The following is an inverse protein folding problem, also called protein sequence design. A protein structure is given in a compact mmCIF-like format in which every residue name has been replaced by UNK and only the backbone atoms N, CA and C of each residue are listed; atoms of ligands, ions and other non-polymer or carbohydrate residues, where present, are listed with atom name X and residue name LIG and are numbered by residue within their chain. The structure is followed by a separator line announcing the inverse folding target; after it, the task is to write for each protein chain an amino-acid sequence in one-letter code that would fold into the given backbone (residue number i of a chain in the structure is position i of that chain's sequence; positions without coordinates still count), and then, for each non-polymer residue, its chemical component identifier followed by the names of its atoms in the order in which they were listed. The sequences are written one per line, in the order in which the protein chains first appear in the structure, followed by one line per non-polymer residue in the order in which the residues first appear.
data_IF_810060153023
#
_entry.id   IF_810060153023
#
_cell.length_a   1.000
_cell.length_b   1.000
_cell.length_c   1.000
_cell.angle_alpha   90.00
_cell.angle_beta   90.00
_cell.angle_gamma   90.00
#
_symmetry.space_group_name_H-M   'P 1'
#
loop_
_entity.id
_entity.type
_entity.pdbx_description
1 polymer ?
#
# COMPACT_ATOMS: atom_id res chain seq x y z
N UNK A 1 -14.41 -73.72 12.95
CA UNK A 1 -13.68 -72.60 12.71
C UNK A 1 -15.03 -71.99 11.96
N UNK A 2 -15.72 -70.31 12.63
CA UNK A 2 -16.41 -69.17 12.28
C UNK A 2 -15.89 -68.51 11.36
N UNK A 3 -15.87 -68.03 10.69
CA UNK A 3 -15.25 -66.84 9.52
C UNK A 3 -16.60 -65.91 9.49
N UNK A 4 -16.42 -64.66 10.30
CA UNK A 4 -16.98 -63.09 10.90
C UNK A 4 -16.70 -62.50 9.30
N UNK A 5 -17.71 -62.33 8.43
CA UNK A 5 -17.38 -61.01 7.67
C UNK A 5 -17.80 -59.87 8.07
N UNK A 6 -17.04 -58.85 8.28
CA UNK A 6 -17.35 -58.04 8.22
C UNK A 6 -17.98 -56.86 7.16
N UNK A 7 -18.54 -56.42 7.12
CA UNK A 7 -19.24 -55.38 5.99
C UNK A 7 -19.02 -54.00 6.97
N UNK A 8 -18.28 -53.03 5.89
CA UNK A 8 -18.22 -51.80 6.35
C UNK A 8 -19.16 -51.06 5.70
N UNK A 9 -20.19 -50.51 5.95
CA UNK A 9 -21.17 -49.59 5.21
C UNK A 9 -20.39 -48.24 5.74
N UNK A 10 -20.06 -47.19 4.60
CA UNK A 10 -19.37 -45.99 4.43
C UNK A 10 -20.81 -45.33 3.93
N UNK A 11 -20.72 -44.55 5.42
CA UNK A 11 -22.09 -43.56 5.08
C UNK A 11 -20.85 -42.06 4.29
N UNK A 12 -21.69 -42.06 2.99
CA UNK A 12 -21.15 -40.82 2.26
C UNK A 12 -22.19 -39.27 3.25
N UNK A 13 -21.60 -38.93 3.97
CA UNK A 13 -21.47 -37.35 4.16
C UNK A 13 -21.70 -36.28 2.77
N UNK A 14 -22.64 -35.99 2.79
CA UNK A 14 -23.07 -35.17 1.59
C UNK A 14 -23.05 -34.18 2.50
N UNK A 15 -21.91 -32.58 2.58
CA UNK A 15 -21.61 -31.48 2.75
C UNK A 15 -22.65 -30.75 1.59
N UNK A 16 -23.65 -30.51 2.03
CA UNK A 16 -24.35 -29.20 1.46
C UNK A 16 -24.16 -27.89 1.52
N UNK A 17 -23.05 -27.40 0.49
CA UNK A 17 -22.60 -26.43 0.95
C UNK A 17 -23.85 -25.35 0.72
N UNK A 18 -25.11 -25.09 1.59
CA UNK A 18 -25.96 -24.04 0.99
C UNK A 18 -25.15 -22.60 1.07
N UNK A 19 -25.04 -22.38 -0.60
CA UNK A 19 -24.97 -20.90 -0.33
C UNK A 19 -25.86 -19.92 -0.14
N UNK A 20 -25.66 -19.18 1.08
CA UNK A 20 -26.64 -18.38 1.49
C UNK A 20 -26.96 -17.47 0.07
N UNK A 21 -28.21 -17.57 0.18
CA UNK A 21 -28.57 -16.38 -1.34
C UNK A 21 -28.25 -14.98 -0.35
N UNK A 22 -27.15 -14.78 -0.91
CA UNK A 22 -26.58 -13.21 -0.66
C UNK A 22 -27.26 -12.34 -1.47
N UNK A 23 -28.48 -11.64 -0.47
CA UNK A 23 -28.83 -10.57 -0.92
C UNK A 23 -28.45 -9.88 -2.01
N UNK A 24 -29.43 -9.32 -3.27
CA UNK A 24 -28.45 -8.54 -4.18
C UNK A 24 -29.73 -7.31 -4.65
N UNK A 25 -29.05 -6.27 -4.27
CA UNK A 25 -29.85 -4.59 -4.72
C UNK A 25 -29.48 -4.51 -6.31
N UNK A 26 -30.11 -3.82 -7.13
CA UNK A 26 -30.15 -3.14 -8.18
C UNK A 26 -29.81 -1.86 -7.74
N UNK A 27 -28.60 -1.59 -8.54
CA UNK A 27 -28.20 0.37 -7.98
C UNK A 27 -29.10 1.07 -9.65
N UNK A 28 -29.07 2.25 -8.82
CA UNK A 28 -29.89 3.03 -10.54
C UNK A 28 -29.49 2.98 -11.50
N UNK A 29 -28.02 2.72 -11.75
CA UNK A 29 -27.24 2.84 -12.98
C UNK A 29 -27.20 1.39 -13.74
N UNK A 30 -27.54 0.33 -12.49
CA UNK A 30 -28.13 -1.33 -13.09
C UNK A 30 -27.11 -1.94 -12.32
N UNK A 31 -25.60 -1.79 -12.08
CA UNK A 31 -24.70 -2.52 -11.17
C UNK A 31 -26.09 -2.89 -10.15
N UNK A 32 -25.22 -4.60 -9.55
CA UNK A 32 -25.58 -5.22 -8.45
C UNK A 32 -24.72 -4.97 -7.32
N UNK A 33 -24.90 -4.69 -6.89
CA UNK A 33 -24.23 -4.59 -4.85
C UNK A 33 -24.93 -5.56 -3.92
N UNK A 34 -24.47 -5.80 -2.60
CA UNK A 34 -24.86 -6.78 -1.54
C UNK A 34 -25.37 -6.02 -0.83
N UNK A 35 -25.78 -4.48 -0.50
CA UNK A 35 -26.00 -3.63 -0.07
C UNK A 35 -26.17 -2.08 -0.53
N UNK A 36 -27.65 -1.65 -0.44
CA UNK A 36 -28.21 -0.07 -1.48
C UNK A 36 -27.25 0.58 -1.00
N UNK A 37 -26.63 0.70 0.60
CA UNK A 37 -25.78 2.03 0.82
C UNK A 37 -25.13 1.93 -0.26
N UNK A 38 -24.07 0.74 -1.01
CA UNK A 38 -22.59 1.12 -1.60
C UNK A 38 -23.49 1.66 -3.18
N UNK A 39 -24.62 1.69 -3.21
CA UNK A 39 -24.75 2.08 -4.76
C UNK A 39 -24.22 3.68 -5.21
N UNK A 40 -23.90 4.51 -3.56
CA UNK A 40 -23.56 5.88 -4.01
C UNK A 40 -22.14 5.99 -4.62
N UNK A 41 -21.50 4.52 -4.28
CA UNK A 41 -19.98 4.72 -4.28
C UNK A 41 -19.78 4.28 -6.47
N UNK A 42 -20.68 4.16 -6.87
CA UNK A 42 -20.47 4.13 -8.67
C UNK A 42 -20.21 5.27 -9.31
N UNK A 43 -21.01 6.06 -9.28
CA UNK A 43 -20.69 7.53 -9.28
C UNK A 43 -19.25 7.78 -9.47
N UNK A 44 -18.79 7.65 -8.08
CA UNK A 44 -17.07 8.10 -7.54
C UNK A 44 -16.34 7.15 -8.46
N UNK A 45 -16.42 5.79 -8.22
CA UNK A 45 -15.73 4.85 -9.17
C UNK A 45 -16.07 5.57 -10.63
N UNK A 46 -16.64 5.55 -11.21
CA UNK A 46 -16.39 6.08 -12.66
C UNK A 46 -15.62 7.59 -12.62
N UNK A 47 -16.02 8.38 -11.76
CA UNK A 47 -15.42 9.64 -11.97
C UNK A 47 -13.69 9.38 -12.10
N UNK A 48 -13.49 8.62 -10.44
CA UNK A 48 -12.18 8.74 -10.18
C UNK A 48 -11.10 7.92 -11.57
N UNK A 49 -11.77 6.84 -11.67
CA UNK A 49 -10.76 5.95 -12.60
C UNK A 49 -11.16 6.78 -14.09
N UNK A 50 -12.11 7.83 -14.42
CA UNK A 50 -11.69 8.37 -15.58
C UNK A 50 -10.90 9.45 -15.55
N UNK A 51 -10.85 10.44 -14.87
CA UNK A 51 -10.21 11.72 -14.39
C UNK A 51 -9.03 12.06 -12.68
N UNK A 52 -9.01 10.74 -12.14
CA UNK A 52 -8.44 11.02 -11.53
C UNK A 52 -7.13 10.30 -11.71
N UNK A 53 -7.20 8.82 -11.93
CA UNK A 53 -6.44 7.48 -11.79
C UNK A 53 -5.95 7.30 -13.46
N UNK A 54 -5.18 8.45 -13.89
CA UNK A 54 -4.93 7.73 -15.21
C UNK A 54 -5.17 7.35 -16.10
N UNK A 55 -6.79 7.11 -16.46
CA UNK A 55 -7.75 5.90 -16.90
C UNK A 55 -7.61 4.29 -16.62
N UNK A 56 -6.95 4.14 -15.20
CA UNK A 56 -6.48 2.81 -14.75
C UNK A 56 -4.83 2.21 -14.90
N UNK A 57 -4.11 3.02 -14.76
CA UNK A 57 -2.98 2.85 -14.91
C UNK A 57 -2.09 2.83 -13.00
N UNK A 58 -1.67 1.76 -12.58
CA UNK A 58 -0.86 1.59 -11.65
C UNK A 58 0.21 3.15 -11.67
N UNK A 59 0.06 3.63 -11.46
CA UNK A 59 1.13 5.07 -12.07
C UNK A 59 0.96 5.87 -11.08
N UNK A 60 1.48 7.17 -11.27
CA UNK A 60 1.45 8.45 -9.65
C UNK A 60 0.35 8.73 -9.13
N UNK A 61 -0.90 8.63 -9.79
CA UNK A 61 -1.94 9.08 -9.11
C UNK A 61 -2.60 8.03 -8.20
N UNK A 62 -2.01 6.59 -8.82
CA UNK A 62 -2.17 5.40 -8.01
C UNK A 62 -1.59 5.28 -6.19
N UNK A 63 -0.21 5.91 -6.78
CA UNK A 63 0.50 5.58 -5.56
C UNK A 63 0.20 6.46 -4.72
N UNK A 64 0.07 7.55 -5.15
CA UNK A 64 -0.40 9.07 -4.27
C UNK A 64 -1.32 8.41 -3.53
N UNK A 65 -2.62 7.97 -4.33
CA UNK A 65 -3.95 7.84 -3.59
C UNK A 65 -3.63 6.55 -2.14
N UNK A 66 -2.92 5.67 -2.77
CA UNK A 66 -2.06 4.67 -1.67
C UNK A 66 -1.75 4.88 -0.51
N UNK A 67 -0.88 6.02 -0.70
CA UNK A 67 0.18 6.41 0.35
C UNK A 67 -0.60 7.76 1.32
N UNK A 68 -1.51 8.46 0.65
CA UNK A 68 -2.53 9.43 1.69
C UNK A 68 -3.35 8.49 2.72
N UNK A 69 -3.59 7.11 1.35
CA UNK A 69 -4.51 6.67 2.91
C UNK A 69 -3.99 5.47 4.53
N UNK A 70 -2.40 5.64 4.05
CA UNK A 70 -1.70 5.21 5.07
C UNK A 70 -0.96 6.47 6.08
N UNK A 71 -1.12 7.81 5.60
CA UNK A 71 -0.50 8.49 6.65
C UNK A 71 -1.94 9.29 7.10
N UNK A 72 -2.83 9.36 6.52
CA UNK A 72 -4.30 9.04 7.33
C UNK A 72 -4.63 7.94 8.49
N UNK A 73 -4.53 7.18 7.91
CA UNK A 73 -5.02 6.13 9.17
C UNK A 73 -4.25 6.14 10.44
N UNK A 74 -2.80 6.09 10.28
CA UNK A 74 -1.93 5.64 11.15
C UNK A 74 -2.03 6.71 12.30
N UNK A 75 -2.72 7.86 11.66
CA UNK A 75 -3.16 8.66 13.22
C UNK A 75 -3.53 8.03 14.45
N UNK A 76 -3.97 6.68 14.47
CA UNK A 76 -4.45 6.05 15.88
C UNK A 76 -3.04 6.14 16.77
N UNK A 77 -3.62 5.29 17.67
CA UNK A 77 -2.87 4.74 19.26
C UNK A 77 -3.81 4.44 19.53
N UNK A 78 -3.59 3.08 20.34
CA UNK A 78 -4.30 2.05 21.02
C UNK A 78 -3.79 2.64 22.96
N UNK A 79 -2.87 3.65 23.17
CA UNK A 79 -2.65 3.73 24.14
C UNK A 79 -2.46 5.14 24.41
N UNK A 80 -2.58 6.06 23.32
CA UNK A 80 -2.99 7.43 23.82
C UNK A 80 -3.95 8.15 22.62
N UNK A 81 -5.19 8.07 23.46
CA UNK A 81 -6.19 8.70 22.80
C UNK A 81 -6.23 10.51 22.84
N UNK A 82 -5.30 10.81 22.86
CA UNK A 82 -4.83 12.62 22.31
C UNK A 82 -4.16 12.50 20.76
N UNK A 83 -4.01 10.85 20.12
CA UNK A 83 -3.80 10.85 18.95
C UNK A 83 -4.98 10.96 18.16
N UNK A 84 -4.70 11.04 16.52
CA UNK A 84 -6.25 10.99 15.61
C UNK A 84 -7.02 9.79 16.10
N UNK A 85 -8.32 9.99 15.55
CA UNK A 85 -8.83 8.71 15.36
C UNK A 85 -8.89 7.81 14.44
N UNK A 86 -7.95 7.57 13.74
CA UNK A 86 -7.42 6.90 12.81
C UNK A 86 -7.69 7.22 11.31
N UNK A 87 -8.32 6.21 10.51
CA UNK A 87 -8.61 6.49 9.14
C UNK A 87 -9.85 7.67 8.87
N UNK A 88 -9.89 8.41 9.22
CA UNK A 88 -10.72 9.26 9.63
C UNK A 88 -11.33 10.83 8.55
N UNK A 89 -9.85 10.85 7.96
CA UNK A 89 -9.76 12.01 6.92
C UNK A 89 -9.08 13.16 7.23
N UNK A 90 -8.69 12.99 8.23
CA UNK A 90 -8.01 14.37 8.82
C UNK A 90 -7.23 15.04 7.98
N UNK A 91 -6.23 14.11 7.86
CA UNK A 91 -5.06 14.54 7.02
C UNK A 91 -6.12 15.69 6.07
N UNK A 92 -6.85 15.65 5.05
CA UNK A 92 -7.40 16.36 4.47
C UNK A 92 -8.45 17.74 5.01
N UNK A 93 -8.65 17.02 6.04
CA UNK A 93 -9.91 17.69 6.90
C UNK A 93 -9.32 19.03 7.54
N UNK A 94 -7.87 18.66 8.17
CA UNK A 94 -6.86 19.95 8.64
C UNK A 94 -5.95 19.57 8.28
N UNK A 95 -5.93 20.21 6.67
CA UNK A 95 -4.56 19.52 5.95
C UNK A 95 -3.61 21.18 6.02
N UNK A 96 -4.60 21.98 6.64
CA UNK A 96 -3.14 23.16 6.34
C UNK A 96 -2.59 22.80 8.09
N UNK A 97 -2.74 21.91 9.05
CA UNK A 97 -1.95 21.72 10.48
C UNK A 97 -1.37 20.24 9.68
N UNK A 98 -1.73 19.13 9.47
CA UNK A 98 -1.11 17.60 9.46
C UNK A 98 -0.20 18.13 8.03
N UNK A 99 -0.30 18.39 7.33
CA UNK A 99 0.83 18.95 6.20
C UNK A 99 1.78 19.50 6.63
N UNK A 100 1.77 20.55 7.39
CA UNK A 100 2.98 21.13 7.41
C UNK A 100 3.80 20.24 8.60
N UNK A 101 3.55 18.70 8.91
CA UNK A 101 4.72 18.17 9.77
C UNK A 101 5.30 17.34 8.56
N UNK A 102 6.86 17.51 9.35
CA UNK A 102 7.90 16.84 8.16
C UNK A 102 7.52 15.36 7.90
N UNK A 103 7.19 14.66 8.36
CA UNK A 103 6.54 13.30 8.02
C UNK A 103 5.78 13.10 7.03
N UNK A 104 5.09 14.22 6.57
CA UNK A 104 4.19 14.48 5.71
C UNK A 104 4.50 15.14 4.39
N UNK A 105 5.65 15.23 3.80
CA UNK A 105 6.31 15.95 3.24
C UNK A 105 5.83 15.06 1.99
N UNK A 106 5.61 15.63 0.95
CA UNK A 106 4.87 15.20 -1.03
C UNK A 106 3.36 14.53 -0.66
N UNK A 107 2.62 14.70 0.67
CA UNK A 107 1.22 14.52 0.61
C UNK A 107 0.50 15.71 -0.22
N UNK A 108 1.07 16.86 0.56
CA UNK A 108 0.24 17.87 -0.68
C UNK A 108 0.05 17.35 -1.80
N UNK A 109 0.77 16.38 -2.83
CA UNK A 109 0.22 16.62 -3.87
C UNK A 109 -0.88 15.03 -3.96
N UNK A 110 -1.74 14.39 -3.27
CA UNK A 110 -2.53 13.68 -2.81
C UNK A 110 -3.77 15.02 -2.27
N UNK A 111 -3.37 15.56 -1.71
CA UNK A 111 -4.51 16.89 -1.68
C UNK A 111 -4.76 17.88 -2.74
N UNK A 112 -4.16 17.82 -3.29
CA UNK A 112 -3.76 18.76 -4.77
C UNK A 112 -5.09 17.40 -5.95
N UNK A 113 -4.63 16.64 -5.88
CA UNK A 113 -5.57 15.54 -6.43
C UNK A 113 -6.96 14.65 -6.28
N UNK A 114 -6.81 15.00 -4.94
CA UNK A 114 -8.21 14.57 -4.51
C UNK A 114 -8.93 15.50 -3.88
N UNK A 115 -8.36 16.49 -3.45
CA UNK A 115 -9.38 17.77 -2.80
C UNK A 115 -11.04 17.44 -4.02
N UNK A 116 -10.39 18.06 -5.82
CA UNK A 116 -11.55 18.20 -6.30
C UNK A 116 -12.90 17.26 -6.53
N UNK A 117 -12.58 15.85 -6.22
CA UNK A 117 -13.18 15.03 -5.83
C UNK A 117 -13.85 14.80 -4.81
N UNK A 118 -13.43 14.62 -3.57
CA UNK A 118 -13.86 15.03 -2.66
C UNK A 118 -14.60 16.23 -2.39
N UNK A 119 -14.84 17.33 -3.02
CA UNK A 119 -15.68 18.13 -3.04
C UNK A 119 -16.83 18.26 -3.86
N UNK A 120 -17.06 17.15 -5.08
CA UNK A 120 -18.28 16.74 -5.48
C UNK A 120 -18.31 15.83 -5.44
N UNK A 121 -18.24 14.91 -4.84
CA UNK A 121 -19.01 13.59 -4.07
C UNK A 121 -19.57 14.12 -2.71
N UNK A 122 -21.02 13.75 -2.04
CA UNK A 122 -21.79 13.62 -1.26
C UNK A 122 -21.54 12.44 0.04
N UNK A 123 -19.84 11.80 -0.22
CA UNK A 123 -19.35 10.88 0.79
C UNK A 123 -18.46 11.91 1.98
N UNK A 124 -18.20 11.18 3.02
CA UNK A 124 -17.31 11.26 4.07
C UNK A 124 -15.98 11.46 3.34
N UNK A 125 -14.89 12.71 4.12
CA UNK A 125 -13.58 12.41 3.43
C UNK A 125 -13.22 10.99 4.04
N UNK A 126 -13.48 10.73 4.89
CA UNK A 126 -12.37 9.48 4.90
C UNK A 126 -12.84 8.35 4.29
N UNK A 127 -14.16 8.14 3.98
CA UNK A 127 -14.81 7.04 3.27
C UNK A 127 -13.65 7.40 1.84
N UNK A 128 -13.77 8.32 0.78
CA UNK A 128 -13.01 8.74 -0.12
C UNK A 128 -11.76 8.76 0.01
N UNK A 129 -10.99 9.10 0.85
CA UNK A 129 -9.45 8.62 0.87
C UNK A 129 -8.95 6.97 0.66
N UNK A 130 -9.89 6.23 1.71
CA UNK A 130 -9.80 4.67 1.80
C UNK A 130 -10.62 3.60 0.49
N UNK A 131 -11.85 4.42 -0.03
CA UNK A 131 -12.30 4.00 -1.27
C UNK A 131 -11.58 4.31 -2.73
N UNK A 132 -10.73 5.72 -2.68
CA UNK A 132 -9.44 6.06 -4.03
C UNK A 132 -8.71 4.96 -3.74
N UNK A 133 -7.89 5.24 -2.19
CA UNK A 133 -7.55 3.78 -2.66
C UNK A 133 -6.91 2.32 -2.86
N UNK A 134 -8.45 1.78 -2.33
CA UNK A 134 -8.57 0.51 -3.01
C UNK A 134 -9.32 0.88 -4.26
N UNK A 135 -9.49 2.08 -4.64
CA UNK A 135 -9.83 1.56 -6.18
C UNK A 135 -8.29 1.81 -7.19
N UNK A 136 -7.51 2.55 -6.54
CA UNK A 136 -5.86 2.66 -7.07
C UNK A 136 -5.40 1.17 -6.99
N UNK A 137 -5.21 0.68 -5.57
CA UNK A 137 -4.87 -0.67 -5.78
C UNK A 137 -5.37 -1.50 -6.72
N UNK A 138 -6.72 -1.48 -7.19
CA UNK A 138 -7.00 -2.02 -8.32
C UNK A 138 -7.01 -2.28 -9.54
N UNK A 139 -5.96 -1.34 -9.83
CA UNK A 139 -5.52 -0.67 -11.02
C UNK A 139 -3.59 -1.13 -11.46
N UNK A 140 -3.16 -1.99 -9.86
CA UNK A 140 -1.43 -2.38 -10.15
C UNK A 140 -2.32 -4.44 -9.97
N UNK A 141 -1.32 -4.38 -10.71
CA UNK A 141 -1.22 -5.65 -11.54
C UNK A 141 -0.38 -6.83 -10.23
N UNK A 142 -0.89 -7.55 -10.05
CA UNK A 142 -0.28 -8.90 -8.45
C UNK A 142 -0.90 -7.86 -7.40
N UNK A 143 -1.37 -7.32 -6.80
CA UNK A 143 -2.72 -7.16 -6.00
C UNK A 143 -3.78 -8.22 -5.89
N UNK A 144 -3.71 -8.99 -4.64
CA UNK A 144 -5.51 -9.45 -4.58
C UNK A 144 -6.48 -8.32 -4.13
N UNK A 145 -7.41 -8.78 -4.73
CA UNK A 145 -8.94 -7.87 -4.54
C UNK A 145 -9.05 -7.19 -3.42
N UNK A 146 -9.28 -5.70 -3.53
CA UNK A 146 -8.71 -4.98 -2.20
C UNK A 146 -10.47 -4.91 -1.62
N UNK A 147 -10.41 -4.58 -0.45
CA UNK A 147 -11.89 -4.71 0.54
C UNK A 147 -12.44 -3.42 1.09
N UNK A 148 -14.00 -2.75 0.79
CA UNK A 148 -13.90 -1.84 1.15
C UNK A 148 -15.34 -1.57 2.21
N UNK A 149 -14.81 -0.90 3.43
CA UNK A 149 -16.17 -1.18 4.13
C UNK A 149 -16.30 0.24 4.44
N UNK A 150 -17.54 1.05 4.22
CA UNK A 150 -17.82 2.09 4.08
C UNK A 150 -18.90 2.52 5.59
N UNK A 151 -18.98 3.81 5.61
CA UNK A 151 -19.17 4.49 6.67
C UNK A 151 -18.59 5.13 7.63
N UNK A 152 -17.10 5.42 7.43
CA UNK A 152 -16.89 6.40 8.05
C UNK A 152 -17.33 7.70 8.88
N UNK A 153 -16.63 7.97 9.89
CA UNK A 153 -16.96 9.29 10.48
C UNK A 153 -15.78 10.38 9.68
N UNK A 154 -16.13 11.39 9.50
CA UNK A 154 -15.16 12.36 9.70
C UNK A 154 -14.49 13.02 11.29
N UNK A 155 -13.24 13.34 10.91
CA UNK A 155 -12.27 14.10 12.22
C UNK A 155 -13.04 15.19 12.17
N UNK A 156 -13.24 15.41 14.00
CA UNK A 156 -13.56 16.82 14.64
C UNK A 156 -12.29 17.38 15.08
N UNK A 157 -10.80 16.87 14.67
CA UNK A 157 -9.37 17.30 15.10
C UNK A 157 -8.08 16.80 14.52
N UNK A 158 -7.44 17.37 14.40
CA UNK A 158 -6.17 16.82 13.29
C UNK A 158 -5.05 15.68 14.02
N UNK A 159 -4.95 15.04 13.65
CA UNK A 159 -3.79 13.66 14.34
C UNK A 159 -2.44 14.76 14.67
N UNK A 160 -1.81 14.53 16.05
CA UNK A 160 -0.67 15.36 16.54
C UNK A 160 0.40 14.85 15.46
N UNK A 161 1.58 15.68 15.34
CA UNK A 161 2.64 15.12 14.79
C UNK A 161 3.54 14.08 15.70
N UNK A 162 4.83 13.15 14.55
CA UNK A 162 4.65 12.32 15.42
C UNK A 162 3.96 11.00 14.95
N UNK A 163 3.19 11.11 14.23
CA UNK A 163 2.45 9.48 14.12
C UNK A 163 2.77 8.77 13.17
N UNK A 164 3.32 9.46 11.93
CA UNK A 164 4.18 8.83 11.14
C UNK A 164 5.13 8.26 11.04
N UNK A 165 5.43 7.18 10.46
CA UNK A 165 7.26 6.39 10.58
C UNK A 165 7.69 7.54 9.23
N UNK A 166 9.20 7.82 9.87
CA UNK A 166 10.31 9.01 8.99
C UNK A 166 11.36 7.89 8.43
N UNK A 167 11.80 8.11 7.16
CA UNK A 167 12.90 7.14 6.44
C UNK A 167 13.74 6.84 7.25
N UNK A 168 14.01 7.36 7.86
CA UNK A 168 15.58 7.78 9.09
C UNK A 168 15.16 7.86 10.29
N UNK A 169 14.28 7.13 11.05
CA UNK A 169 13.99 6.12 12.03
C UNK A 169 14.37 4.92 11.86
N UNK A 170 15.21 5.29 13.40
CA UNK A 170 15.58 3.24 13.65
C UNK A 170 14.29 1.96 13.83
N UNK A 171 15.06 0.94 12.92
CA UNK A 171 14.01 0.09 12.99
C UNK A 171 13.05 -0.20 14.58
N UNK A 172 14.03 0.33 15.47
CA UNK A 172 12.96 0.22 16.97
C UNK A 172 12.21 0.99 16.92
N UNK A 173 12.19 2.41 16.47
CA UNK A 173 11.53 3.23 17.19
C UNK A 173 9.99 2.63 15.56
N UNK A 174 10.18 2.45 14.99
CA UNK A 174 9.37 2.50 13.54
C UNK A 174 8.25 0.99 14.60
N UNK A 175 8.70 0.05 14.77
CA UNK A 175 8.61 -0.64 14.91
C UNK A 175 7.27 -0.82 16.11
N UNK A 176 7.77 0.22 17.41
CA UNK A 176 7.26 1.20 18.70
C UNK A 176 5.95 1.57 17.78
N UNK A 177 6.44 2.42 17.14
CA UNK A 177 5.17 3.31 16.56
C UNK A 177 3.77 2.44 15.99
N UNK A 178 4.66 1.68 14.97
CA UNK A 178 3.36 0.51 14.24
C UNK A 178 2.82 -0.36 15.30
N UNK A 179 3.61 -0.74 16.19
CA UNK A 179 3.44 -1.36 17.35
C UNK A 179 2.02 -0.58 18.12
N UNK A 180 2.28 0.41 18.66
CA UNK A 180 1.07 1.25 19.67
C UNK A 180 -0.23 1.56 18.55
N UNK A 181 -0.13 1.37 17.06
CA UNK A 181 -1.11 1.08 16.54
C UNK A 181 -1.53 -0.18 16.13
N UNK A 182 -0.86 -1.21 16.78
CA UNK A 182 -1.30 -2.64 17.09
C UNK A 182 -0.58 -3.48 15.55
N UNK A 183 0.17 -2.88 15.34
CA UNK A 183 0.76 -3.88 14.04
C UNK A 183 1.71 -4.64 14.78
N UNK A 184 1.57 -6.09 14.55
CA UNK A 184 3.32 -6.83 14.40
C UNK A 184 4.03 -6.68 13.60
N UNK A 185 5.68 -6.83 13.88
CA UNK A 185 6.45 -6.52 12.86
C UNK A 185 6.25 -7.47 11.56
N UNK A 186 5.65 -8.39 11.51
CA UNK A 186 5.14 -9.50 10.35
C UNK A 186 4.22 -8.20 9.30
N UNK A 187 3.35 -7.49 10.02
CA UNK A 187 2.38 -6.75 9.65
C UNK A 187 3.00 -5.75 9.20
N UNK A 188 4.32 -5.19 9.86
CA UNK A 188 5.30 -3.99 8.92
C UNK A 188 5.43 -4.45 7.73
N UNK A 189 6.67 -5.24 8.23
CA UNK A 189 7.05 -5.75 6.61
C UNK A 189 5.76 -5.79 5.56
N UNK A 190 4.72 -6.17 6.32
CA UNK A 190 3.60 -6.77 4.88
C UNK A 190 2.75 -5.97 4.17
N UNK A 191 2.54 -4.20 5.31
CA UNK A 191 2.42 -3.75 4.50
C UNK A 191 3.65 -2.68 3.67
N UNK A 192 4.68 -2.62 3.96
CA UNK A 192 5.98 -1.89 3.05
C UNK A 192 5.71 -2.84 1.86
N UNK A 193 5.03 -4.17 1.32
CA UNK A 193 4.12 -4.45 0.42
C UNK A 193 4.08 -3.29 -0.83
N UNK A 194 3.56 -2.34 -0.31
CA UNK A 194 3.01 -0.96 -1.24
C UNK A 194 4.32 -0.37 -1.70
N UNK A 195 5.76 -0.31 -0.97
CA UNK A 195 6.95 0.13 -1.96
C UNK A 195 7.14 -0.40 -3.26
N UNK A 196 6.42 -1.78 -3.06
CA UNK A 196 6.65 -2.02 -4.65
C UNK A 196 5.90 -1.59 -5.59
N UNK A 197 4.90 -0.79 -5.64
CA UNK A 197 4.00 0.39 -5.94
C UNK A 197 4.66 1.95 -5.66
N UNK A 198 5.35 2.27 -5.83
CA UNK A 198 5.53 3.28 -5.21
C UNK A 198 7.00 3.98 -5.60
N UNK A 199 7.53 5.35 -5.17
CA UNK A 199 8.17 6.09 -5.66
C UNK A 199 8.96 7.46 -4.18
N UNK A 200 9.99 8.17 -4.77
CA UNK A 200 10.16 9.64 -3.76
C UNK A 200 10.15 10.33 -4.80
N UNK A 201 9.87 11.44 -4.44
CA UNK A 201 9.21 13.43 -4.94
C UNK A 201 10.40 14.07 -4.27
N UNK A 202 10.60 13.77 -3.02
CA UNK A 202 10.87 14.65 -2.16
C UNK A 202 11.98 14.25 -1.28
N UNK A 203 12.47 13.32 -1.61
CA UNK A 203 13.92 12.88 -0.84
C UNK A 203 15.29 13.32 -1.12
N UNK A 204 15.31 13.26 -2.33
CA UNK A 204 16.29 14.10 -3.09
C UNK A 204 15.49 15.37 -4.07
N UNK A 205 15.58 16.76 -3.21
CA UNK A 205 15.16 18.03 -3.95
C UNK A 205 15.69 18.35 -4.99
N UNK A 206 16.10 17.36 -5.89
CA UNK A 206 16.41 17.29 -7.51
C UNK A 206 16.34 16.71 -8.34
N UNK A 207 15.84 16.05 -7.95
CA UNK A 207 14.79 14.76 -8.67
C UNK A 207 13.37 14.27 -8.50
N UNK A 208 12.83 13.95 -8.87
CA UNK A 208 11.16 13.50 -8.57
C UNK A 208 11.27 11.69 -9.41
N UNK A 209 10.02 11.47 -9.10
CA UNK A 209 9.49 10.20 -9.42
C UNK A 209 10.08 8.83 -8.91
N UNK A 210 11.07 9.22 -8.29
CA UNK A 210 12.13 8.02 -8.22
C UNK A 210 11.71 6.82 -7.78
N UNK A 211 11.79 5.51 -7.95
CA UNK A 211 10.96 4.36 -7.70
C UNK A 211 11.75 3.70 -6.60
N UNK A 212 11.05 2.85 -5.71
CA UNK A 212 11.88 1.97 -4.63
C UNK A 212 12.32 0.63 -5.42
N UNK A 213 11.96 0.58 -6.22
CA UNK A 213 12.09 -0.99 -7.48
C UNK A 213 12.07 -0.51 -8.96
N UNK A 214 12.38 -1.91 -9.68
CA UNK A 214 12.69 -1.21 -10.81
C UNK A 214 11.38 -1.74 -11.84
N UNK A 215 10.68 -2.03 -11.18
CA UNK A 215 8.96 -2.45 -11.55
C UNK A 215 7.55 -1.81 -10.75
N UNK A 216 7.92 -0.66 -10.75
CA UNK A 216 7.17 0.66 -9.93
C UNK A 216 5.58 0.44 -10.43
N UNK A 217 4.91 -0.36 -11.23
CA UNK A 217 3.56 -0.02 -12.04
C UNK A 217 3.02 -1.66 -11.78
N UNK A 218 4.06 -2.76 -11.07
CA UNK A 218 3.53 -3.96 -10.51
C UNK A 218 3.58 -4.38 -9.36
N UNK A 219 2.58 -4.85 -8.55
CA UNK A 219 2.95 -5.33 -7.05
C UNK A 219 3.30 -6.63 -7.14
N UNK A 220 5.00 -6.50 -7.30
CA UNK A 220 5.36 -7.68 -7.16
C UNK A 220 6.51 -7.93 -6.01
N UNK A 221 7.31 -8.84 -6.21
CA UNK A 221 8.42 -9.11 -5.17
C UNK A 221 9.97 -8.39 -5.19
N UNK A 222 9.89 -7.53 -6.32
CA UNK A 222 11.35 -7.21 -6.54
C UNK A 222 11.82 -6.03 -5.50
N UNK A 223 11.12 -5.06 -5.10
CA UNK A 223 11.37 -4.08 -3.78
C UNK A 223 12.00 -4.84 -2.33
N UNK A 224 11.78 -6.39 -2.20
CA UNK A 224 12.03 -7.31 -1.70
C UNK A 224 13.40 -8.03 -1.96
N UNK A 225 13.80 -8.20 -3.12
CA UNK A 225 15.11 -8.31 -3.60
C UNK A 225 16.14 -7.33 -3.71
N UNK A 226 15.82 -6.08 -4.51
CA UNK A 226 16.36 -5.06 -4.54
C UNK A 226 16.78 -4.63 -3.67
N UNK A 227 16.45 -3.84 -2.11
CA UNK A 227 16.57 -4.05 -0.70
C UNK A 227 17.62 -4.42 -0.42
N UNK A 228 17.83 -5.99 -0.86
CA UNK A 228 18.94 -6.91 -0.45
C UNK A 228 19.75 -6.61 -0.94
N UNK A 229 20.39 -5.94 -2.14
CA UNK A 229 21.31 -6.05 -2.92
C UNK A 229 22.10 -4.95 -2.27
N UNK A 230 23.72 -4.65 -2.31
CA UNK A 230 24.26 -3.84 -1.74
C UNK A 230 24.20 -2.67 -2.87
N UNK A 231 23.96 -1.26 -1.90
CA UNK A 231 24.09 0.00 -2.60
C UNK A 231 25.35 0.22 -2.73
N UNK A 232 25.47 0.87 -4.33
CA UNK A 232 26.69 1.52 -5.19
C UNK A 232 26.90 2.40 -5.21
N UNK A 233 25.73 3.30 -5.06
CA UNK A 233 25.41 4.74 -5.99
C UNK A 233 24.00 5.68 -4.94
N UNK A 234 24.19 6.65 -5.61
CA UNK A 234 22.94 7.67 -5.24
C UNK A 234 21.99 7.74 -6.79
N UNK A 235 20.46 7.58 -7.01
CA UNK A 235 20.09 8.41 -8.18
C UNK A 235 20.46 9.86 -8.82
N UNK A 236 20.28 10.13 -7.54
CA UNK A 236 20.71 12.05 -7.77
C UNK A 236 22.17 12.50 -7.33
N UNK A 237 21.83 13.09 -5.97
CA UNK A 237 22.42 13.97 -5.33
C UNK A 237 22.73 12.67 -3.71
N UNK A 238 23.76 12.84 -3.10
CA UNK A 238 24.28 12.10 -2.15
C UNK A 238 23.87 13.44 -0.47
N UNK A 239 23.74 12.09 0.67
CA UNK A 239 23.41 13.08 1.85
C UNK A 239 22.07 13.74 1.82
N UNK A 240 21.26 13.49 1.43
CA UNK A 240 19.96 13.42 1.76
C UNK A 240 19.57 12.37 2.90
N UNK A 241 18.23 13.20 4.15
CA UNK A 241 17.98 12.41 5.05
C UNK A 241 17.32 11.82 4.89
N UNK A 242 17.50 10.18 5.81
CA UNK A 242 16.46 8.84 5.39
C UNK A 242 17.04 8.16 3.58
N UNK A 243 18.13 8.49 3.06
CA UNK A 243 18.53 7.69 2.09
C UNK A 243 19.71 7.36 2.26
N UNK A 244 19.87 6.10 1.53
CA UNK A 244 20.83 5.48 1.40
C UNK A 244 21.52 4.87 -0.14
N UNK A 245 22.62 4.62 -0.04
CA UNK A 245 22.75 4.05 -1.73
C UNK A 245 22.13 2.45 -2.13
N UNK A 246 21.42 3.19 -3.13
CA UNK A 246 20.67 2.15 -4.24
C UNK A 246 21.47 1.24 -5.12
N UNK A 247 21.16 -0.14 -5.61
CA UNK A 247 21.47 -0.76 -6.26
C UNK A 247 21.92 -0.31 -7.81
N UNK A 248 20.87 0.59 -8.05
CA UNK A 248 20.06 0.17 -9.61
C UNK A 248 20.56 1.71 -9.43
N UNK A 249 21.27 2.31 -11.21
CA UNK A 249 20.80 3.49 -11.41
C UNK A 249 19.43 3.81 -11.32
N UNK A 250 18.81 5.10 -10.93
CA UNK A 250 17.30 5.50 -11.16
C UNK A 250 16.24 4.85 -9.78
N UNK A 251 17.08 4.25 -9.39
CA UNK A 251 16.43 3.35 -8.24
C UNK A 251 17.03 4.40 -6.70
N UNK A 252 16.09 4.43 -5.97
CA UNK A 252 15.88 5.84 -4.73
C UNK A 252 15.74 4.07 -3.64
N UNK A 253 16.67 3.98 -2.01
CA UNK A 253 16.44 3.32 -0.95
C UNK A 253 16.54 4.34 0.24
N UNK A 254 15.12 4.17 0.67
CA UNK A 254 15.16 4.90 1.77
C UNK A 254 15.68 4.21 3.32
N UNK A 255 16.56 4.60 4.20
CA UNK A 255 16.96 3.94 5.05
C UNK A 255 16.58 3.20 6.28
N UNK A 256 15.09 3.84 6.14
CA UNK A 256 14.34 2.59 7.17
C UNK A 256 14.30 0.82 6.61
N UNK A 257 14.09 1.33 4.86
CA UNK A 257 13.63 -0.18 4.27
C UNK A 257 14.93 -0.79 4.69
N UNK A 258 16.19 -0.26 4.13
CA UNK A 258 17.57 -0.94 3.81
C UNK A 258 17.71 -1.67 5.37
N UNK A 259 17.26 -0.81 6.53
CA UNK A 259 17.41 -1.31 7.86
C UNK A 259 16.53 -2.48 8.12
N UNK A 260 15.13 -2.52 8.37
CA UNK A 260 14.37 -3.41 8.63
C UNK A 260 14.69 -4.63 7.51
N UNK A 261 14.90 -4.48 5.98
CA UNK A 261 15.66 -5.67 5.45
C UNK A 261 16.97 -6.58 6.02
N UNK A 262 17.16 -6.15 6.71
CA UNK A 262 18.82 -6.01 7.59
C UNK A 262 18.81 -6.30 9.43
N UNK A 263 17.47 -6.21 9.73
CA UNK A 263 17.41 -6.19 11.34
C UNK A 263 17.20 -7.34 11.85
N UNK A 264 17.13 -8.05 13.20
CA UNK A 264 17.29 -9.09 13.10
C UNK A 264 15.34 -9.53 13.41
N UNK A 265 15.02 -8.61 13.88
CA UNK A 265 13.47 -8.59 14.05
C UNK A 265 12.62 -8.79 13.00
N UNK A 266 12.71 -8.36 11.69
CA UNK A 266 12.23 -8.11 10.45
C UNK A 266 13.47 -9.35 8.86
N UNK A 267 14.45 -9.01 9.29
CA UNK A 267 14.97 -10.05 8.13
C UNK A 267 14.93 -10.74 7.50
N UNK A 268 14.18 -12.02 8.38
CA UNK A 268 13.81 -12.99 7.77
C UNK A 268 11.89 -13.25 7.04
N UNK A 269 11.57 -12.03 8.03
CA UNK A 269 10.06 -11.38 7.39
C UNK A 269 10.08 -11.38 6.03
N UNK A 270 11.16 -9.84 6.27
CA UNK A 270 11.54 -9.59 4.46
C UNK A 270 12.05 -10.89 3.27
N UNK A 271 12.95 -11.15 3.93
CA UNK A 271 13.40 -12.23 2.82
C UNK A 271 12.33 -13.20 2.50
N UNK A 272 11.25 -14.01 3.61
CA UNK A 272 10.10 -14.36 3.34
C UNK A 272 9.36 -14.28 1.78
N UNK A 273 9.13 -12.66 1.16
CA UNK A 273 8.34 -12.51 0.54
C UNK A 273 8.74 -12.76 -0.84
N UNK A 274 10.47 -12.64 -0.71
CA UNK A 274 10.97 -12.98 -2.11
C UNK A 274 10.48 -14.21 -3.24
N UNK A 275 10.19 -14.36 -4.01
CA UNK A 275 9.77 -15.00 -4.97
C UNK A 275 8.51 -15.78 -4.74
N UNK A 276 7.82 -15.00 -3.79
CA UNK A 276 6.91 -15.80 -2.80
C UNK A 276 5.00 -14.72 -3.25
N UNK A 277 5.15 -14.20 -4.32
CA UNK A 277 4.17 -13.54 -5.29
C UNK A 277 2.92 -13.66 -4.03
N UNK A 278 2.40 -14.92 -4.32
CA UNK A 278 1.17 -14.98 -3.24
C UNK A 278 0.73 -14.65 -2.26
N UNK A 279 1.79 -15.50 -1.16
CA UNK A 279 2.04 -15.08 0.29
C UNK A 279 2.23 -13.89 0.31
N UNK A 280 2.97 -12.80 -0.51
CA UNK A 280 3.71 -11.28 -0.17
C UNK A 280 1.57 -10.62 -0.04
N UNK A 281 1.28 -10.95 -1.85
CA UNK A 281 0.03 -10.55 -1.60
C UNK A 281 -1.26 -10.48 -0.57
N UNK A 282 -1.03 -11.64 -0.51
CA UNK A 282 -1.94 -12.43 0.99
C UNK A 282 -1.69 -11.21 2.33
N UNK A 283 -0.20 -11.61 2.96
CA UNK A 283 0.30 -10.88 3.57
C UNK A 283 -0.27 -9.17 3.74
N UNK A 284 0.34 -8.75 2.66
CA UNK A 284 -0.29 -7.17 1.98
C UNK A 284 -1.72 -6.72 2.62
N UNK A 285 -2.54 -7.71 1.80
CA UNK A 285 -4.17 -7.31 1.75
C UNK A 285 -4.71 -7.71 3.14
N UNK A 286 -4.18 -8.91 4.33
CA UNK A 286 -4.51 -8.90 5.82
C UNK A 286 -3.77 -7.55 5.95
N UNK A 287 -2.96 -7.11 6.06
CA UNK A 287 -2.42 -6.20 7.10
C UNK A 287 -2.82 -4.88 6.50
N UNK A 288 -3.21 -4.71 5.09
CA UNK A 288 -3.64 -3.56 4.66
C UNK A 288 -5.51 -3.07 4.72
N UNK A 289 -6.05 -4.52 5.15
CA UNK A 289 -7.64 -4.54 5.79
C UNK A 289 -7.38 -3.84 7.04
N UNK A 290 -6.92 -4.16 7.80
CA UNK A 290 -6.57 -3.80 9.27
C UNK A 290 -6.00 -2.24 9.10
N UNK A 291 -5.65 -1.98 8.63
CA UNK A 291 -4.65 -0.50 7.98
C UNK A 291 -5.47 0.77 7.98
N UNK A 292 -6.96 0.28 7.29
CA UNK A 292 -7.61 1.05 6.31
C UNK A 292 -9.11 1.48 6.99
N UNK A 293 -8.84 -0.04 8.14
CA UNK A 293 -9.98 0.85 9.51
C UNK A 293 -9.44 1.02 10.74
N UNK A 294 -8.04 1.34 11.02
CA UNK A 294 -7.79 1.93 12.04
C UNK A 294 -9.01 2.77 12.98
N UNK A 295 -9.07 2.75 14.17
CA UNK A 295 -9.62 3.69 14.81
C UNK A 295 -11.63 3.51 14.54
N UNK A 296 -11.50 2.80 13.71
CA UNK A 296 -12.74 2.20 13.15
C UNK A 296 -13.53 0.93 13.74
N UNK A 297 -14.98 1.24 13.89
CA UNK A 297 -15.92 -0.09 14.54
C UNK A 297 -16.48 -0.73 13.09
N UNK A 298 -15.81 -1.58 12.49
CA UNK A 298 -15.88 -2.45 11.24
C UNK A 298 -17.43 -3.03 11.08
N UNK A 299 -18.09 -3.66 13.23
CA UNK A 299 -19.06 -3.81 13.30
C UNK A 299 -20.67 -3.37 12.41
N UNK A 300 -20.15 -1.71 12.66
CA UNK A 300 -21.63 -0.38 12.27
C UNK A 300 -21.20 -0.51 10.77
N UNK A 301 -19.44 -0.81 9.86
CA UNK A 301 -19.89 -0.27 8.64
C UNK A 301 -20.16 -1.28 7.91
N UNK A 302 -20.74 -0.69 6.26
CA UNK A 302 -21.22 -1.25 5.17
C UNK A 302 -20.12 -2.26 4.41
N UNK A 303 -19.54 -3.31 4.06
CA UNK A 303 -18.99 -4.01 2.92
C UNK A 303 -19.40 -3.69 1.72
N UNK A 304 -18.57 -2.89 0.95
CA UNK A 304 -18.84 -2.60 0.06
C UNK A 304 -17.76 -2.60 -1.27
N UNK A 305 -17.31 -4.08 -0.53
CA UNK A 305 -16.20 -4.42 -1.25
C UNK A 305 -16.38 -4.97 -2.89
N UNK A 306 -17.65 -5.06 -3.49
CA UNK A 306 -18.25 -5.65 -4.66
C UNK A 306 -18.25 -4.10 -5.18
N UNK A 307 -18.02 -3.51 -5.10
CA UNK A 307 -18.06 -2.14 -5.77
C UNK A 307 -16.76 -1.91 -6.68
N UNK A 308 -15.50 -2.04 -5.77
CA UNK A 308 -14.34 -2.52 -6.36
C UNK A 308 -13.72 -3.09 -7.41
N UNK A 309 -13.23 -2.70 -8.18
CA UNK A 309 -13.14 -3.62 -9.99
C UNK A 309 -11.86 -4.46 -9.37
N UNK A 310 -12.47 -6.05 -9.96
CA UNK A 310 -11.03 -6.74 -9.85
C UNK A 310 -10.00 -6.69 -11.12
N UNK A 311 -8.84 -6.54 -9.73
CA UNK A 311 -7.01 -6.04 -10.36
C UNK A 311 -6.58 -6.76 -11.55
N UNK A 312 -5.86 -6.18 -12.08
CA UNK A 312 -5.53 -7.02 -13.48
C UNK A 312 -4.41 -8.22 -12.75
N UNK A 313 -4.82 -9.31 -13.45
CA UNK A 313 -3.86 -10.54 -13.21
C UNK A 313 -2.19 -9.94 -13.97
N UNK A 314 -1.50 -10.74 -12.14
CA UNK A 314 -0.16 -10.41 -12.63
C UNK A 314 0.70 -11.91 -13.64
N UNK A 315 1.37 -11.54 -14.62
CA UNK A 315 1.89 -12.39 -15.64
C UNK A 315 3.04 -13.85 -14.63
N UNK A 316 3.37 -14.75 -15.23
CA UNK A 316 4.06 -15.46 -14.50
C UNK A 316 5.56 -15.32 -14.51
N UNK A 317 5.61 -14.19 -15.26
CA UNK A 317 6.61 -13.39 -15.73
C UNK A 317 7.02 -12.25 -14.52
N UNK A 318 6.28 -11.64 -14.22
CA UNK A 318 6.30 -10.74 -13.18
C UNK A 318 6.09 -11.14 -12.22
N UNK A 319 5.51 -12.20 -11.65
CA UNK A 319 5.52 -13.21 -10.55
C UNK A 319 6.48 -13.82 -10.37
N UNK A 320 7.63 -13.95 -10.85
CA UNK A 320 9.01 -14.46 -11.01
C UNK A 320 10.05 -13.51 -11.00
N UNK A 321 10.53 -13.16 -9.20
CA UNK A 321 11.47 -12.35 -8.75
C UNK A 321 13.20 -12.81 -9.69
N UNK A 322 13.69 -11.85 -9.56
CA UNK A 322 14.78 -11.93 -10.96
C UNK A 322 16.03 -10.85 -10.51
N UNK A 323 17.01 -11.28 -10.59
CA UNK A 323 18.11 -10.60 -10.44
C UNK A 323 18.52 -9.08 -11.69
N UNK A 324 18.19 -7.55 -11.21
CA UNK A 324 18.53 -7.10 -12.31
C UNK A 324 19.89 -7.13 -13.46
N UNK A 325 20.00 -7.02 -14.99
CA UNK A 325 21.28 -7.76 -15.42
C UNK A 325 22.38 -7.08 -14.79
N UNK A 326 23.79 -7.59 -15.01
CA UNK A 326 24.72 -7.22 -14.12
C UNK A 326 24.82 -8.26 -12.74
N UNK A 327 23.60 -7.69 -12.15
CA UNK A 327 24.00 -8.26 -10.62
C UNK A 327 23.28 -9.66 -10.16
N UNK A 328 23.54 -10.31 -9.38
CA UNK A 328 23.46 -11.44 -8.99
C UNK A 328 23.21 -11.93 -7.59
N UNK A 329 23.54 -13.45 -7.01
CA UNK A 329 23.66 -13.77 -5.79
C UNK A 329 24.59 -12.91 -4.53
N UNK A 330 25.83 -12.51 -5.93
CA UNK A 330 27.24 -12.61 -4.85
C UNK A 330 26.91 -10.74 -4.61
N UNK A 331 26.09 -10.34 -5.02
CA UNK A 331 25.50 -8.40 -4.87
C UNK A 331 24.58 -8.87 -3.39
N UNK A 332 23.92 -9.78 -3.09
CA UNK A 332 22.85 -9.76 -1.88
C UNK A 332 23.54 -9.49 -0.68
N UNK A 333 23.14 -8.31 0.48
CA UNK A 333 23.79 -8.60 1.86
C UNK A 333 22.53 -9.51 2.59
N UNK A 334 23.24 -10.70 1.85
CA UNK A 334 21.79 -11.30 2.99
C UNK A 334 22.02 -11.08 4.79
N UNK A 335 20.69 -11.31 5.11
CA UNK A 335 20.88 -11.12 6.98
C UNK A 335 19.46 -12.09 7.55
N UNK A 336 18.92 -12.32 6.83
CA UNK A 336 18.05 -14.06 7.86
C UNK A 336 19.08 -15.03 8.06
N UNK A 337 19.05 -14.97 9.78
CA UNK A 337 19.90 -16.05 9.78
C UNK A 337 19.38 -17.29 9.68
N UNK A 338 17.85 -17.41 9.50
CA UNK A 338 16.96 -18.90 9.35
C UNK A 338 17.31 -19.57 8.35
N UNK A 339 17.53 -19.09 6.84
CA UNK A 339 17.49 -19.31 5.29
C UNK A 339 18.11 -19.11 4.81
N UNK A 340 18.94 -19.07 4.15
CA UNK A 340 19.50 -18.53 3.21
C UNK A 340 18.74 -17.81 2.05
N UNK A 341 19.54 -17.09 1.06
CA UNK A 341 18.39 -16.05 0.21
C UNK A 341 18.61 -17.44 -1.13
N UNK A 342 16.86 -16.72 -1.26
CA UNK A 342 16.40 -17.85 -2.66
C UNK A 342 17.42 -17.70 -4.07
N UNK A 343 17.95 -18.67 -4.59
CA UNK A 343 18.52 -18.33 -5.90
C UNK A 343 17.34 -17.82 -7.09
N UNK A 344 17.38 -16.46 -7.79
CA UNK A 344 17.03 -16.19 -8.27
C UNK A 344 17.67 -16.07 -10.22
N UNK A 345 16.98 -16.30 -10.84
CA UNK A 345 17.29 -15.58 -12.41
C UNK A 345 17.87 -14.40 -12.24
N UNK A 346 19.31 -14.01 -13.43
CA UNK A 346 19.28 -13.25 -13.47
C UNK A 346 18.78 -12.31 -15.14
N UNK A 347 18.40 -11.42 -14.95
CA UNK A 347 17.47 -10.85 -16.41
C UNK A 347 18.48 -10.70 -17.69
N UNK A 348 18.07 -11.42 -18.82
CA UNK A 348 18.71 -10.59 -20.04
C UNK A 348 18.70 -9.67 -19.98
N UNK A 349 20.16 -8.86 -20.41
CA UNK A 349 21.02 -7.82 -20.98
C UNK A 349 22.60 -7.99 -20.55
N UNK A 350 23.55 -7.41 -21.38
CA UNK A 350 25.08 -7.36 -20.76
C UNK A 350 25.30 -6.23 -20.38
N UNK A 351 24.55 -5.56 -19.81
CA UNK A 351 24.56 -4.06 -19.77
C UNK A 351 23.37 -3.45 -18.36
N UNK A 352 24.20 -3.19 -17.03
CA UNK A 352 23.34 -2.48 -16.07
C UNK A 352 21.88 -1.62 -16.35
N UNK A 353 21.23 -1.28 -16.18
CA UNK A 353 20.08 -0.77 -16.38
C UNK A 353 19.91 0.42 -15.52
N UNK A 354 18.94 1.33 -15.90
CA UNK A 354 18.46 2.64 -15.46
C UNK A 354 16.82 2.45 -15.83
N UNK A 355 16.75 2.60 -14.23
CA UNK A 355 15.13 2.60 -14.04
C UNK A 355 14.53 3.84 -13.89
N UNK A 356 13.60 3.95 -14.92
CA UNK A 356 12.63 5.05 -15.41
C UNK A 356 12.20 5.68 -14.42
N UNK A 357 12.06 7.26 -14.08
CA UNK A 357 11.13 7.82 -13.24
C UNK A 357 9.73 7.56 -13.50
N UNK A 358 8.80 7.47 -12.76
CA UNK A 358 7.56 7.71 -12.50
C UNK A 358 7.19 8.69 -13.01
N UNK A 359 5.96 8.72 -14.29
CA UNK A 359 5.62 9.86 -14.61
C UNK A 359 4.69 10.62 -13.87
N UNK A 360 4.92 11.50 -13.36
CA UNK A 360 4.42 12.65 -12.35
C UNK A 360 3.05 12.62 -13.30
N UNK A 361 1.77 12.93 -12.50
CA UNK A 361 0.26 12.99 -12.70
C UNK A 361 0.36 14.79 -12.69
N UNK A 362 0.00 15.68 -13.43
CA UNK A 362 0.06 16.87 -13.38
C UNK A 362 -0.93 17.93 -12.50
N UNK A 363 -2.03 16.69 -12.14
CA UNK A 363 -2.71 17.26 -11.42
C UNK A 363 -2.73 17.21 -9.60
N UNK A 364 -1.16 16.42 -9.52
CA UNK A 364 -0.83 16.47 -7.81
C UNK A 364 -0.35 18.26 -7.86
N UNK A 365 0.15 18.69 -8.67
CA UNK A 365 0.71 20.28 -8.74
C UNK A 365 -0.28 21.20 -8.79
N UNK A 366 -0.10 21.56 -7.52
CA UNK A 366 -1.71 22.73 -6.89
C UNK A 366 -1.05 23.53 -6.01
N UNK A 367 -2.15 23.89 -5.32
CA UNK A 367 -2.30 25.04 -4.63
C UNK A 367 -2.16 24.72 -2.81
N UNK A 368 -2.03 23.63 -2.52
CA UNK A 368 -1.46 23.50 -1.28
C UNK A 368 0.24 22.87 -1.44
N UNK A 369 0.56 23.50 -0.68
CA UNK A 369 2.05 23.09 -0.41
C UNK A 369 2.37 22.34 0.52
N UNK A 370 3.54 21.51 0.53
CA UNK A 370 4.09 20.72 1.34
C UNK A 370 4.56 20.83 3.14
N UNK A 371 4.23 22.41 3.32
CA UNK A 371 4.75 22.99 4.58
C UNK A 371 2.84 23.59 5.21
N UNK A 372 1.82 23.14 4.18
CA UNK A 372 0.48 23.11 4.47
C UNK A 372 -0.07 24.20 3.96
N UNK A 373 0.52 25.17 3.40
CA UNK A 373 0.40 26.56 3.05
C UNK A 373 -0.57 26.00 2.08
N UNK A 374 -2.18 26.65 2.13
CA UNK A 374 -3.30 26.41 0.61
C UNK A 374 -4.14 25.31 1.26
N UNK A 375 -3.60 24.13 1.73
CA UNK A 375 -4.05 23.47 2.11
C UNK A 375 -5.55 23.72 2.74
N UNK A 376 -6.35 24.52 2.11
CA UNK A 376 -7.61 24.69 3.04
C UNK A 376 -9.05 23.64 2.71
N UNK A 377 -9.46 22.89 3.71
CA UNK A 377 -10.31 21.68 3.67
C UNK A 377 -11.29 22.69 2.13
N UNK A 378 -11.96 21.71 1.67
CA UNK A 378 -13.18 21.94 0.82
C UNK A 378 -14.33 21.13 1.44
N UNK A 379 -14.99 21.11 2.77
CA UNK A 379 -16.30 20.89 3.59
C UNK A 379 -17.52 21.11 2.73
#
# INVERSE_FOLDING_TARGET
MFSTTFFLLAALATVSNGAALTRRVTCPDGNTVTNEACCVLFPVLDDIQANMLDFGECGDAAHTALRVSFHDAIGWSNTNASFGTGADGSIFIFGETELSFGANLGIADAFNLETPFIAKHNISVADFIQFSAAVSLSQCPGVLAPTFMFGRVDATFPAPEGTVPEPFQTVDAILARMGDAGFTPAEVVALLASHSIAGADDIDPTIQGVPFDSTPSVFDTQFFVETQLRGTLFPGTGGNQGEVESPIAGELRLQSDSELARDSATACLWQANVNNQAQMALNFQQAYIKMQNLGQDVSAMVDCSDVIPTPPPISASAAQAFFPPTLSHDDVEQACADTPFPDLPTAAGDSAITVPEIVQDPATNGACQDNGEGCVAVL
#
